data_IF_553819439041
#
_entry.id   IF_553819439041
#
_cell.length_a   1.000
_cell.length_b   1.000
_cell.length_c   1.000
_cell.angle_alpha   90.00
_cell.angle_beta   90.00
_cell.angle_gamma   90.00
#
_symmetry.space_group_name_H-M   'P 1'
#
loop_
_entity.id
_entity.type
_entity.pdbx_description
1 polymer ?
#
# COMPACT_ATOMS: atom_id res chain seq x y z
N UNK A 1 29.73 14.23 16.36
CA UNK A 1 28.53 13.81 14.54
C UNK A 1 27.45 13.53 15.83
N UNK A 2 26.53 13.52 15.05
CA UNK A 2 25.24 13.46 15.81
C UNK A 2 24.95 11.92 16.25
N UNK A 3 24.71 11.37 14.27
CA UNK A 3 24.82 10.31 13.42
C UNK A 3 26.35 9.36 13.73
N UNK A 4 26.45 8.11 13.68
CA UNK A 4 26.93 7.22 13.66
C UNK A 4 27.22 6.96 12.00
N UNK A 5 28.32 6.19 11.44
CA UNK A 5 28.37 6.61 9.83
C UNK A 5 27.50 5.21 9.77
N UNK A 6 27.08 4.44 10.25
CA UNK A 6 25.48 3.65 10.19
C UNK A 6 24.52 4.36 9.91
N UNK A 7 24.00 4.74 11.19
CA UNK A 7 23.06 6.07 10.90
C UNK A 7 22.81 6.77 10.00
N UNK A 8 23.71 7.44 9.52
CA UNK A 8 24.31 8.62 8.38
C UNK A 8 23.85 7.90 7.26
N UNK A 9 24.62 6.83 7.18
CA UNK A 9 24.14 5.78 5.75
C UNK A 9 22.55 5.46 5.35
N UNK A 10 22.12 5.21 6.68
CA UNK A 10 20.68 4.93 6.73
C UNK A 10 19.56 5.99 6.26
N UNK A 11 19.99 7.14 7.35
CA UNK A 11 19.20 8.55 6.68
C UNK A 11 19.47 9.02 5.55
N UNK A 12 20.34 9.24 4.72
CA UNK A 12 20.79 9.22 3.58
C UNK A 12 20.04 8.53 2.61
N UNK A 13 20.20 7.08 2.89
CA UNK A 13 18.88 5.99 2.19
C UNK A 13 17.76 6.55 2.09
N UNK A 14 17.09 6.63 3.24
CA UNK A 14 15.85 7.09 3.77
C UNK A 14 15.51 8.70 2.76
N UNK A 15 16.64 9.67 3.26
CA UNK A 15 15.87 10.71 2.56
C UNK A 15 15.73 11.15 1.19
N UNK A 16 16.56 9.66 0.34
CA UNK A 16 15.93 9.75 -1.37
C UNK A 16 14.68 9.36 -1.21
N UNK A 17 13.97 8.45 -0.80
CA UNK A 17 12.76 7.73 -1.06
C UNK A 17 12.11 8.32 0.21
N UNK A 18 12.07 8.68 1.11
CA UNK A 18 11.16 9.41 1.77
C UNK A 18 10.04 10.11 1.46
N UNK A 19 8.81 9.81 0.90
CA UNK A 19 7.95 10.32 0.14
C UNK A 19 6.73 10.75 1.67
N UNK A 20 6.86 11.22 2.53
CA UNK A 20 5.99 11.20 3.32
C UNK A 20 4.64 11.77 2.84
N UNK A 21 3.42 10.98 3.47
CA UNK A 21 2.36 11.67 2.61
C UNK A 21 1.75 12.58 3.61
N UNK A 22 1.07 13.02 2.71
CA UNK A 22 0.43 14.56 4.04
C UNK A 22 -0.87 14.27 4.13
N UNK A 23 -0.77 14.25 5.79
CA UNK A 23 -2.39 13.51 6.32
C UNK A 23 -3.77 13.57 5.93
N UNK A 24 -3.67 14.95 5.06
CA UNK A 24 -5.06 15.15 4.70
C UNK A 24 -5.19 13.76 3.23
N UNK A 25 -4.16 13.39 2.36
CA UNK A 25 -3.97 12.35 1.39
C UNK A 25 -4.45 11.26 2.27
N UNK A 26 -3.66 10.81 3.40
CA UNK A 26 -4.02 9.53 4.28
C UNK A 26 -5.25 9.38 4.82
N UNK A 27 -5.87 10.76 5.50
CA UNK A 27 -7.11 10.73 6.01
C UNK A 27 -8.27 10.65 4.29
N UNK A 28 -8.39 11.16 3.63
CA UNK A 28 -9.08 10.73 2.53
C UNK A 28 -8.68 9.38 1.98
N UNK A 29 -7.76 8.84 2.15
CA UNK A 29 -7.53 7.33 2.20
C UNK A 29 -8.63 6.46 2.68
N UNK A 30 -8.61 7.06 4.17
CA UNK A 30 -9.27 6.42 5.05
C UNK A 30 -10.41 6.20 5.14
N UNK A 31 -11.48 7.81 4.39
CA UNK A 31 -12.51 8.31 4.17
C UNK A 31 -13.07 6.74 3.46
N UNK A 32 -12.13 6.78 2.03
CA UNK A 32 -12.61 5.97 1.41
C UNK A 32 -12.65 4.14 1.71
N UNK A 33 -11.79 3.91 2.70
CA UNK A 33 -11.53 2.64 3.23
C UNK A 33 -12.79 2.21 3.61
N UNK A 34 -13.20 3.27 4.84
CA UNK A 34 -14.43 2.87 5.87
C UNK A 34 -15.58 3.56 4.77
N UNK A 35 -15.95 3.93 4.01
CA UNK A 35 -17.01 4.38 2.96
C UNK A 35 -17.64 2.45 2.47
N UNK A 36 -15.90 1.48 2.14
CA UNK A 36 -16.19 0.41 1.36
C UNK A 36 -16.39 -0.62 2.43
N UNK A 37 -16.20 -0.59 3.53
CA UNK A 37 -17.04 -1.04 4.72
C UNK A 37 -15.42 -1.50 5.97
N UNK A 38 -14.37 -1.54 5.61
CA UNK A 38 -12.98 -1.34 6.67
C UNK A 38 -13.20 -0.71 7.26
N UNK A 39 -13.56 -1.50 8.59
CA UNK A 39 -13.45 -0.81 10.26
C UNK A 39 -12.57 -1.26 11.06
N UNK A 40 -12.27 -2.75 11.26
CA UNK A 40 -11.55 -3.08 12.27
C UNK A 40 -10.85 -4.40 11.13
N UNK A 41 -9.86 -4.94 12.07
CA UNK A 41 -9.22 -5.71 11.75
C UNK A 41 -7.47 -5.96 11.34
N UNK A 42 -6.68 -7.16 10.49
CA UNK A 42 -5.28 -6.67 10.26
C UNK A 42 -4.70 -6.04 8.98
N UNK A 43 -4.22 -4.88 9.71
CA UNK A 43 -4.37 -3.81 8.43
C UNK A 43 -2.53 -4.10 8.16
N UNK A 44 -2.35 -4.34 7.17
CA UNK A 44 -0.74 -3.99 6.50
C UNK A 44 -0.32 -2.71 5.71
N UNK A 45 0.63 -1.53 6.51
CA UNK A 45 1.33 -1.25 5.57
C UNK A 45 2.63 -1.27 5.53
N UNK A 46 3.08 -1.85 4.14
CA UNK A 46 4.44 -2.59 3.86
C UNK A 46 5.52 -1.77 3.48
N UNK A 47 5.72 -0.30 3.70
CA UNK A 47 6.73 1.06 3.15
C UNK A 47 5.87 1.98 4.53
N UNK A 48 5.83 1.89 5.66
CA UNK A 48 5.23 2.67 6.66
C UNK A 48 5.89 3.93 7.21
N UNK A 49 7.19 4.40 7.34
CA UNK A 49 7.55 5.45 7.01
C UNK A 49 7.38 5.55 9.02
N UNK A 50 7.86 7.10 9.49
CA UNK A 50 7.39 6.81 10.48
C UNK A 50 5.30 6.62 11.02
N UNK A 51 4.66 5.64 9.97
CA UNK A 51 3.57 5.44 10.22
C UNK A 51 2.53 6.45 10.56
N UNK A 52 2.57 7.31 8.91
CA UNK A 52 1.38 8.62 8.68
C UNK A 52 -0.38 7.83 8.80
N UNK A 53 -0.11 6.77 7.99
CA UNK A 53 -1.51 5.84 7.89
C UNK A 53 -2.11 5.70 8.99
N UNK A 54 -0.79 4.95 10.09
CA UNK A 54 -1.52 4.26 11.45
C UNK A 54 -1.91 6.01 12.24
N UNK A 55 -1.22 6.57 12.04
CA UNK A 55 -1.63 7.78 12.68
C UNK A 55 -3.14 8.54 12.58
N UNK A 56 -3.58 8.78 11.27
CA UNK A 56 -4.77 9.05 10.87
C UNK A 56 -5.75 7.68 10.78
N UNK A 57 -5.24 6.86 11.38
CA UNK A 57 -6.70 5.71 11.21
C UNK A 57 -7.84 6.53 12.51
N UNK A 58 -9.11 5.88 11.43
CA UNK A 58 -10.76 6.64 12.28
C UNK A 58 -10.52 6.23 14.02
N UNK A 59 -10.73 7.31 14.47
CA UNK A 59 -10.68 6.98 16.00
C UNK A 59 -11.88 5.50 16.28
N UNK A 60 -11.93 4.84 17.61
CA UNK A 60 -12.63 3.82 17.43
C UNK A 60 -12.05 2.55 16.90
N UNK A 61 -11.47 2.12 15.58
CA UNK A 61 -11.04 1.11 14.85
C UNK A 61 -9.97 0.57 15.60
N UNK A 62 -10.26 -0.69 15.99
CA UNK A 62 -9.75 -1.75 16.22
C UNK A 62 -8.67 -2.44 15.08
N UNK A 63 -8.23 -2.72 14.86
CA UNK A 63 -6.81 -2.22 13.80
C UNK A 63 -5.82 -3.13 14.13
N UNK A 64 -5.67 -4.17 13.85
CA UNK A 64 -3.88 -4.82 14.71
C UNK A 64 -3.51 -4.45 13.37
N UNK A 65 -1.97 -3.96 13.39
CA UNK A 65 -1.05 -3.29 12.69
C UNK A 65 -0.02 -3.83 12.79
N UNK A 66 0.66 -4.33 11.21
CA UNK A 66 1.72 -4.68 11.18
C UNK A 66 2.01 -3.45 9.90
N UNK A 67 2.99 -3.16 10.60
CA UNK A 67 4.19 -1.71 9.55
C UNK A 67 5.33 -2.16 9.51
N UNK A 68 5.81 -2.33 8.09
CA UNK A 68 7.18 -2.54 7.42
C UNK A 68 7.97 -1.35 7.03
N UNK A 69 8.89 -1.47 7.57
CA UNK A 69 10.35 -0.07 6.97
C UNK A 69 11.12 -0.61 7.55
N UNK A 70 12.22 -0.02 5.91
CA UNK A 70 13.45 -0.50 5.97
C UNK A 70 14.28 0.00 6.37
N UNK A 71 14.00 0.97 6.79
CA UNK A 71 15.22 1.83 7.74
C UNK A 71 14.94 1.57 8.88
N UNK A 72 16.23 1.15 9.56
CA UNK A 72 16.03 0.87 11.02
C UNK A 72 15.45 2.09 12.24
N UNK A 73 16.10 3.17 11.61
CA UNK A 73 15.99 4.48 12.48
C UNK A 73 14.64 4.88 12.23
N UNK A 74 13.60 4.77 11.54
CA UNK A 74 12.44 5.77 10.93
C UNK A 74 11.45 4.34 11.62
N UNK A 75 11.82 3.09 11.46
CA UNK A 75 11.16 1.88 12.29
C UNK A 75 11.10 1.91 13.66
N UNK A 76 12.12 2.00 14.14
CA UNK A 76 12.03 2.64 15.45
C UNK A 76 11.29 3.59 16.20
N UNK A 77 11.36 4.69 15.55
CA UNK A 77 10.41 5.94 15.21
C UNK A 77 8.95 5.06 15.54
N UNK A 78 8.52 4.29 14.48
CA UNK A 78 7.49 4.45 14.27
C UNK A 78 6.63 3.51 15.38
N UNK A 79 7.81 2.10 15.68
CA UNK A 79 7.21 1.57 17.02
C UNK A 79 7.02 2.59 18.46
N UNK A 80 8.08 3.46 18.91
CA UNK A 80 7.65 4.00 20.27
C UNK A 80 6.59 4.87 19.71
N UNK A 81 5.76 4.91 18.36
CA UNK A 81 4.83 6.42 18.29
C UNK A 81 3.52 5.32 18.68
N UNK A 82 3.68 3.92 17.53
CA UNK A 82 2.90 3.49 17.72
C UNK A 82 3.03 1.45 18.53
N UNK A 83 3.01 1.57 20.14
CA UNK A 83 3.18 0.49 20.77
C UNK A 83 2.87 -0.44 20.62
N UNK A 84 1.48 -0.08 19.96
CA UNK A 84 0.54 -1.46 19.66
C UNK A 84 0.48 -2.12 17.82
N UNK A 85 1.01 -1.89 17.42
CA UNK A 85 2.08 -2.10 16.11
C UNK A 85 3.28 -3.19 15.94
N UNK A 86 2.80 -3.91 15.22
CA UNK A 86 4.17 -4.71 15.07
C UNK A 86 4.74 -4.19 13.71
N UNK A 87 5.93 -3.40 14.08
CA UNK A 87 6.43 -2.75 13.05
C UNK A 87 7.90 -3.67 12.96
N UNK A 88 8.14 -4.24 11.92
CA UNK A 88 9.02 -5.12 11.08
C UNK A 88 10.27 -4.03 10.74
N UNK A 89 11.56 -3.73 10.96
CA UNK A 89 12.60 -3.28 10.68
C UNK A 89 13.24 -3.55 9.50
N UNK A 90 12.79 -4.07 7.86
CA UNK A 90 13.30 -4.83 7.28
C UNK A 90 12.56 -4.81 5.87
N UNK A 91 13.24 -4.85 4.72
CA UNK A 91 12.75 -4.62 3.47
C UNK A 91 11.31 -5.69 3.32
N UNK A 92 10.18 -5.08 2.64
CA UNK A 92 9.01 -5.89 2.65
C UNK A 92 9.73 -7.61 1.96
N UNK A 93 10.30 -7.81 1.46
CA UNK A 93 11.00 -8.70 0.51
C UNK A 93 11.07 -9.76 1.68
N UNK A 94 11.81 -9.19 2.47
CA UNK A 94 12.21 -9.95 4.29
C UNK A 94 10.69 -10.59 5.17
N UNK A 95 9.54 -10.19 4.34
CA UNK A 95 8.60 -9.74 5.52
C UNK A 95 7.93 -11.56 5.15
N UNK A 96 7.85 -12.58 6.22
CA UNK A 96 7.27 -13.91 6.10
C UNK A 96 6.16 -13.91 6.57
N UNK A 97 4.82 -13.63 6.08
CA UNK A 97 3.75 -13.91 6.52
C UNK A 97 2.62 -14.57 5.67
N UNK A 98 1.67 -15.37 6.35
CA UNK A 98 0.99 -16.39 5.44
C UNK A 98 0.22 -15.56 4.53
N UNK A 99 -0.01 -16.39 3.33
CA UNK A 99 -1.27 -15.63 2.47
C UNK A 99 -2.21 -15.42 3.08
N UNK A 100 -3.53 -14.48 2.74
CA UNK A 100 -4.51 -13.91 3.27
C UNK A 100 -4.70 -13.48 4.62
N UNK A 101 -3.52 -13.41 4.87
CA UNK A 101 -3.69 -13.02 6.26
C UNK A 101 -3.96 -11.91 6.75
N UNK A 102 -3.93 -10.23 6.10
CA UNK A 102 -4.21 -9.52 6.33
C UNK A 102 -5.49 -8.96 5.65
N UNK A 103 -6.55 -8.35 6.29
CA UNK A 103 -7.73 -7.60 5.84
C UNK A 103 -7.99 -6.58 4.89
N UNK A 104 -6.64 -5.62 5.05
CA UNK A 104 -6.53 -4.92 4.11
C UNK A 104 -5.30 -4.22 4.01
N UNK A 105 -4.28 -3.70 3.10
CA UNK A 105 -3.32 -2.97 2.83
C UNK A 105 -3.88 -1.96 2.87
N UNK A 106 -2.59 -0.73 3.06
CA UNK A 106 -3.14 1.14 2.88
C UNK A 106 -1.33 1.42 3.04
N UNK A 107 -0.98 2.64 2.44
CA UNK A 107 0.34 2.92 2.11
C UNK A 107 0.30 3.53 1.26
N UNK A 108 1.63 4.27 1.13
CA UNK A 108 2.81 5.12 0.01
C UNK A 108 3.85 4.32 -0.18
N UNK A 109 3.70 3.22 -1.11
CA UNK A 109 4.74 2.14 -1.86
C UNK A 109 5.40 3.23 -2.30
N UNK A 110 7.22 2.58 -2.03
CA UNK A 110 8.54 3.02 -2.95
C UNK A 110 8.24 2.99 -4.29
N UNK A 111 8.58 4.21 -5.15
CA UNK A 111 8.78 4.29 -6.64
C UNK A 111 10.22 4.20 -6.83
N UNK A 112 10.44 3.46 -8.28
CA UNK A 112 11.77 3.58 -8.69
C UNK A 112 11.68 2.29 -9.90
N UNK A 113 12.63 2.23 -10.47
CA UNK A 113 13.55 0.93 -11.28
C UNK A 113 13.90 -0.66 -10.56
N UNK A 114 13.73 -0.14 -9.19
CA UNK A 114 14.70 -1.32 -8.18
C UNK A 114 14.08 -2.53 -8.66
N UNK A 115 14.34 -3.33 -8.67
CA UNK A 115 13.49 -4.76 -8.43
C UNK A 115 14.14 -5.64 -7.20
N UNK A 116 12.85 -5.71 -6.45
CA UNK A 116 13.35 -6.48 -4.87
C UNK A 116 13.17 -8.11 -5.05
N UNK A 117 14.25 -8.13 -4.67
CA UNK A 117 14.63 -9.73 -5.05
C UNK A 117 14.18 -10.41 -3.80
N UNK A 118 12.65 -11.26 -4.25
CA UNK A 118 11.99 -12.19 -3.28
C UNK A 118 11.45 -13.53 -4.19
N UNK A 119 12.16 -14.57 -3.90
CA UNK A 119 12.16 -15.57 -4.78
C UNK A 119 10.61 -15.78 -5.26
N UNK A 120 9.51 -15.99 -4.83
CA UNK A 120 7.67 -16.17 -5.27
C UNK A 120 7.75 -14.72 -6.84
N UNK A 121 7.71 -13.92 -6.18
CA UNK A 121 7.91 -12.53 -6.86
C UNK A 121 8.80 -12.69 -8.21
N UNK A 122 10.55 -13.15 -8.02
CA UNK A 122 11.81 -12.80 -9.08
C UNK A 122 10.74 -13.10 -10.31
N UNK A 123 9.92 -13.99 -10.86
CA UNK A 123 9.47 -14.14 -12.23
C UNK A 123 8.83 -13.82 -12.88
N UNK A 124 8.41 -12.67 -12.09
CA UNK A 124 7.51 -11.29 -12.60
C UNK A 124 8.41 -10.33 -13.13
N UNK A 125 9.70 -9.74 -12.71
CA UNK A 125 10.30 -9.37 -13.37
C UNK A 125 10.09 -7.59 -12.80
N UNK A 126 8.94 -7.32 -11.76
CA UNK A 126 8.17 -6.37 -11.60
C UNK A 126 9.09 -5.45 -10.95
N UNK A 127 9.24 -4.05 -11.02
CA UNK A 127 10.23 -3.07 -10.62
C UNK A 127 9.31 -2.68 -8.78
N UNK A 128 9.77 -2.11 -8.41
CA UNK A 128 9.66 -1.62 -6.58
C UNK A 128 7.89 -1.85 -6.35
N UNK A 129 7.01 -0.41 -7.12
CA UNK A 129 6.18 -0.58 -6.83
C UNK A 129 5.03 -1.81 -7.27
N UNK A 130 5.20 -1.68 -8.21
CA UNK A 130 4.46 -3.28 -8.78
C UNK A 130 4.55 -4.57 -8.07
N UNK A 131 5.94 -4.76 -7.50
CA UNK A 131 6.31 -5.55 -6.07
C UNK A 131 5.23 -5.58 -5.23
N UNK A 132 4.77 -4.62 -4.36
CA UNK A 132 4.45 -4.28 -3.35
C UNK A 132 3.06 -4.58 -3.61
N UNK A 133 2.56 -4.40 -4.98
CA UNK A 133 0.85 -4.32 -4.92
C UNK A 133 0.93 -6.07 -5.29
N UNK A 134 1.63 -6.68 -6.19
CA UNK A 134 1.62 -8.06 -6.37
C UNK A 134 1.87 -8.93 -4.64
N UNK A 135 3.04 -8.57 -3.94
CA UNK A 135 2.85 -9.00 -2.47
C UNK A 135 2.06 -9.15 -1.75
N UNK A 136 1.40 -7.59 -1.86
CA UNK A 136 0.23 -7.26 -1.13
C UNK A 136 -1.44 -7.94 -1.31
N UNK A 137 -1.42 -8.21 -2.11
CA UNK A 137 -2.68 -8.53 -2.77
C UNK A 137 -2.64 -10.41 -2.75
N UNK A 138 -1.31 -11.13 -2.37
CA UNK A 138 -1.13 -12.58 -1.96
C UNK A 138 -1.22 -12.66 -0.43
N UNK A 139 -1.06 -11.30 0.51
CA UNK A 139 -1.13 -11.23 1.84
C UNK A 139 -2.33 -10.73 2.19
N UNK A 140 -2.96 -9.75 1.30
CA UNK A 140 -4.98 -9.96 1.67
C UNK A 140 -5.16 -11.03 1.17
N UNK A 141 -6.68 -10.88 2.40
CA UNK A 141 -7.71 -12.53 1.67
C UNK A 141 -8.20 -11.73 1.18
N UNK A 142 -9.40 -12.85 0.19
CA UNK A 142 -10.33 -12.62 -0.61
C UNK A 142 -11.07 -11.47 -0.02
N UNK A 143 -11.91 -10.68 -0.98
CA UNK A 143 -12.56 -9.69 -0.22
C UNK A 143 -12.19 -8.52 0.64
N UNK A 144 -10.69 -8.86 1.05
CA UNK A 144 -10.11 -7.59 0.96
C UNK A 144 -9.31 -6.63 0.04
N UNK A 145 -8.97 -5.63 0.40
CA UNK A 145 -9.22 -4.57 -0.38
C UNK A 145 -7.41 -4.17 0.35
N UNK A 146 -6.77 -3.69 -1.28
CA UNK A 146 -5.07 -3.18 -1.23
C UNK A 146 -5.56 -1.64 -1.62
N UNK A 147 -4.99 -0.49 -1.14
CA UNK A 147 -5.19 0.83 -0.95
C UNK A 147 -3.79 1.40 -1.23
N UNK A 148 -3.02 1.94 -2.29
CA UNK A 148 -1.97 2.44 -2.77
C UNK A 148 -1.71 3.58 -3.23
N UNK A 149 -0.79 4.61 -2.87
CA UNK A 149 -0.21 5.75 -3.63
C UNK A 149 0.53 4.94 -4.19
N UNK A 150 0.72 5.47 -5.99
CA UNK A 150 2.34 4.63 -6.41
C UNK A 150 2.14 5.45 -7.39
N UNK A 151 3.54 5.51 -8.36
CA UNK A 151 3.92 5.97 -9.75
C UNK A 151 2.58 6.06 -10.88
N UNK A 152 2.81 6.35 -11.77
CA UNK A 152 1.52 6.54 -13.40
C UNK A 152 2.57 5.13 -13.63
N UNK A 153 3.30 5.15 -13.50
CA UNK A 153 4.07 3.60 -14.34
C UNK A 153 2.90 2.19 -13.63
N UNK A 154 2.54 2.18 -12.58
CA UNK A 154 1.57 0.54 -12.67
C UNK A 154 0.55 0.60 -13.61
N UNK A 155 -0.16 1.91 -13.70
CA UNK A 155 -0.93 2.43 -14.61
C UNK A 155 -0.92 2.44 -16.11
N UNK A 156 0.17 3.61 -16.64
CA UNK A 156 0.58 3.81 -17.78
C UNK A 156 1.58 2.98 -18.59
N UNK A 157 2.24 2.01 -18.09
CA UNK A 157 3.46 1.01 -18.78
C UNK A 157 2.36 0.61 -19.94
N UNK A 158 3.35 0.71 -20.84
CA UNK A 158 2.64 0.04 -22.59
C UNK A 158 2.55 -1.40 -22.01
N UNK A 159 3.53 -1.79 -21.66
CA UNK A 159 3.69 -3.26 -21.48
C UNK A 159 2.34 -3.72 -20.42
N UNK A 160 1.42 -4.50 -20.24
CA UNK A 160 0.25 -4.97 -19.53
C UNK A 160 0.38 -6.13 -18.49
N UNK A 161 1.63 -6.65 -19.03
CA UNK A 161 2.01 -7.77 -17.98
C UNK A 161 1.34 -7.51 -16.74
N UNK A 162 2.04 -6.92 -15.73
CA UNK A 162 1.62 -6.78 -14.22
C UNK A 162 0.40 -6.60 -14.11
N UNK A 163 -0.39 -5.52 -15.07
CA UNK A 163 -1.92 -5.11 -14.55
C UNK A 163 -2.82 -6.88 -14.96
N UNK A 164 -2.54 -7.01 -15.65
CA UNK A 164 -2.68 -8.48 -16.26
C UNK A 164 -2.67 -9.52 -14.87
N UNK A 165 -1.70 -10.07 -14.64
CA UNK A 165 -1.46 -10.29 -13.31
C UNK A 165 -2.04 -10.14 -12.31
N UNK A 166 -2.22 -8.86 -11.64
CA UNK A 166 -2.95 -7.96 -10.86
C UNK A 166 -4.89 -8.21 -10.97
N UNK A 167 -4.46 -8.24 -12.33
CA UNK A 167 -6.41 -8.11 -12.74
C UNK A 167 -6.50 -9.87 -12.34
N UNK A 168 -5.86 -10.37 -13.30
CA UNK A 168 -6.17 -11.72 -12.47
C UNK A 168 -6.49 -12.26 -11.21
N UNK A 169 -6.44 -11.55 -9.75
CA UNK A 169 -6.31 -11.39 -8.54
C UNK A 169 -7.24 -11.17 -8.07
N UNK A 170 -7.37 -9.73 -8.54
CA UNK A 170 -7.95 -8.52 -7.83
C UNK A 170 -9.10 -7.59 -8.53
N UNK A 171 -9.94 -6.92 -8.67
CA UNK A 171 -10.87 -6.37 -8.94
C UNK A 171 -10.01 -4.56 -9.24
N UNK A 172 -10.24 -3.81 -10.27
CA UNK A 172 -9.75 -2.33 -9.51
C UNK A 172 -10.98 -1.77 -9.19
N UNK A 173 -11.38 -1.23 -8.05
CA UNK A 173 -12.76 -0.71 -7.67
C UNK A 173 -12.38 0.83 -7.86
N UNK A 174 -11.42 1.56 -7.90
CA UNK A 174 -11.37 2.71 -8.39
C UNK A 174 -9.59 3.10 -8.29
N UNK A 175 -9.01 3.97 -9.30
CA UNK A 175 -8.03 4.56 -9.51
C UNK A 175 -7.96 6.40 -9.47
N UNK A 176 -7.21 6.64 -8.95
CA UNK A 176 -7.36 8.73 -8.82
C UNK A 176 -6.14 8.96 -9.09
N UNK A 177 -5.97 9.71 -9.90
CA UNK A 177 -4.70 10.72 -10.83
C UNK A 177 -4.17 11.57 -10.00
N UNK A 178 -3.60 12.22 -9.18
CA UNK A 178 -3.06 13.30 -8.35
C UNK A 178 -1.58 14.36 -9.44
N UNK A 179 -2.00 15.72 -9.22
CA UNK A 179 -0.72 16.44 -9.69
C UNK A 179 0.66 15.92 -9.15
N UNK A 180 1.36 16.62 -10.41
CA UNK A 180 2.98 16.16 -10.23
C UNK A 180 3.35 16.93 -8.46
N UNK A 181 2.87 17.87 -8.40
CA UNK A 181 3.47 19.00 -7.03
C UNK A 181 2.83 18.55 -5.51
N UNK A 182 1.10 17.42 -5.89
CA UNK A 182 0.89 17.22 -4.36
C UNK A 182 1.99 16.50 -3.33
N UNK A 183 2.87 16.14 -3.75
CA UNK A 183 3.99 15.68 -2.72
C UNK A 183 5.35 16.60 -2.67
N UNK A 184 5.33 17.88 -3.48
CA UNK A 184 6.67 19.03 -3.47
C UNK A 184 6.58 19.19 -2.15
N UNK A 185 5.84 19.36 -1.69
CA UNK A 185 6.69 20.11 -0.39
C UNK A 185 7.26 19.01 0.83
N UNK A 186 6.89 18.02 0.69
CA UNK A 186 7.39 16.60 1.56
C UNK A 186 8.45 15.91 0.70
N UNK A 187 8.86 16.29 -0.69
CA UNK A 187 9.49 15.03 -1.31
C UNK A 187 10.55 15.90 -2.51
N UNK A 188 10.15 17.24 -2.12
CA UNK A 188 11.32 18.15 -3.26
C UNK A 188 10.93 17.74 -4.51
N UNK A 189 10.65 17.15 -5.28
CA UNK A 189 9.92 16.42 -6.42
C UNK A 189 8.91 16.94 -7.17
N UNK A 190 9.01 16.51 -8.24
CA UNK A 190 7.29 16.99 -8.74
C UNK A 190 7.24 15.65 -9.59
N UNK A 191 6.03 15.22 -9.06
CA UNK A 191 6.24 13.63 -9.25
C UNK A 191 4.86 13.12 -9.74
N UNK A 192 3.68 13.01 -10.28
CA UNK A 192 2.49 12.51 -11.35
C UNK A 192 2.38 10.89 -10.69
N UNK A 193 1.11 10.86 -9.30
CA UNK A 193 0.89 10.03 -9.10
C UNK A 193 -0.36 8.94 -8.98
N UNK A 194 -0.43 7.69 -8.68
CA UNK A 194 -1.95 6.95 -8.76
C UNK A 194 -2.59 6.98 -7.54
N UNK A 195 -3.94 6.72 -7.08
CA UNK A 195 -4.30 6.22 -5.67
C UNK A 195 -4.82 4.59 -6.38
N UNK A 196 -4.41 3.80 -6.33
CA UNK A 196 -5.40 2.60 -6.51
C UNK A 196 -5.50 2.18 -5.52
N UNK A 197 -7.00 1.67 -5.74
CA UNK A 197 -8.26 0.43 -4.90
C UNK A 197 -8.12 -0.22 -5.44
N UNK A 198 -7.85 -1.94 -4.94
CA UNK A 198 -7.73 -3.06 -5.94
C UNK A 198 -8.78 -3.97 -4.59
N UNK A 199 -9.69 -4.28 -4.98
CA UNK A 199 -10.46 -5.05 -4.20
C UNK A 199 -9.97 -7.24 -4.31
N UNK A 200 -9.53 -7.75 -3.53
CA UNK A 200 -9.00 -9.07 -4.27
C UNK A 200 -10.41 -9.95 -3.84
N UNK A 201 -10.45 -10.71 -5.40
CA UNK A 201 -11.38 -11.27 -5.67
C UNK A 201 -11.68 -12.59 -5.09
N UNK A 202 -12.62 -13.65 -4.43
CA UNK A 202 -12.11 -14.78 -4.18
C UNK A 202 -11.81 -15.98 -5.35
N UNK A 203 -10.93 -17.05 -5.21
CA UNK A 203 -11.08 -17.74 -6.09
C UNK A 203 -11.08 -18.56 -7.21
N UNK A 204 -11.60 -18.26 -8.17
CA UNK A 204 -12.38 -18.56 -9.54
C UNK A 204 -13.75 -17.63 -9.96
N UNK A 205 -13.88 -16.41 -8.71
CA UNK A 205 -15.22 -15.71 -9.02
C UNK A 205 -14.35 -14.57 -10.39
N UNK A 206 -15.52 -14.38 -10.98
CA UNK A 206 -15.15 -13.81 -12.50
C UNK A 206 -14.92 -12.59 -11.77
N UNK A 207 -14.21 -11.62 -12.85
CA UNK A 207 -13.47 -10.19 -12.62
C UNK A 207 -14.90 -9.17 -13.10
N UNK A 208 -15.01 -8.24 -11.64
CA UNK A 208 -15.84 -7.56 -12.03
C UNK A 208 -14.87 -5.99 -12.03
N UNK A 209 -16.05 -4.93 -12.28
CA UNK A 209 -15.11 -3.68 -12.22
C UNK A 209 -14.52 -2.84 -13.66
N UNK A 210 -14.15 -1.96 -13.25
CA UNK A 210 -13.94 -1.37 -14.82
C UNK A 210 -12.55 -1.53 -15.54
N UNK A 211 -12.89 -1.80 -16.97
CA UNK A 211 -11.30 -2.61 -17.49
C UNK A 211 -10.26 -1.15 -17.19
N UNK A 212 -8.93 -1.57 -17.11
CA UNK A 212 -7.81 -1.38 -16.70
C UNK A 212 -6.54 -1.63 -16.79
N UNK A 213 -6.47 -2.95 -18.14
CA UNK A 213 -4.94 -3.25 -17.80
C UNK A 213 -4.18 -2.94 -19.10
N UNK A 214 -5.22 -2.45 -20.11
CA UNK A 214 -4.40 -1.62 -21.06
C UNK A 214 -4.19 -0.46 -21.04
N UNK A 215 -3.64 0.68 -22.24
CA UNK A 215 -3.33 2.11 -22.76
C UNK A 215 -3.89 2.24 -23.70
N UNK A 216 -4.30 3.06 -23.76
CA UNK A 216 -4.69 3.98 -24.82
C UNK A 216 -4.28 5.46 -25.49
N UNK A 217 -4.69 6.00 -26.36
CA UNK A 217 -3.72 7.58 -26.84
C UNK A 217 -5.21 8.10 -26.62
N UNK A 218 -4.46 9.49 -26.08
CA UNK A 218 -5.16 10.09 -26.03
C UNK A 218 -4.98 11.73 -26.44
N UNK A 219 -5.87 12.67 -27.06
CA UNK A 219 -5.20 13.81 -27.73
C UNK A 219 -4.83 14.73 -26.76
N UNK A 220 -3.31 15.44 -26.53
CA UNK A 220 -2.69 16.24 -25.73
C UNK A 220 -3.94 16.97 -26.13
N UNK A 221 -4.43 18.02 -25.12
CA UNK A 221 -4.97 19.46 -24.83
C UNK A 221 -4.16 20.08 -25.34
N UNK A 222 -2.85 20.54 -25.73
CA UNK A 222 -1.79 21.60 -26.02
C UNK A 222 -1.51 21.68 -27.42
N UNK A 223 -2.65 20.60 -28.32
CA UNK A 223 -1.96 19.92 -29.74
C UNK A 223 -0.47 19.34 -29.70
N UNK A 224 0.16 18.91 -29.07
CA UNK A 224 1.32 17.96 -29.15
C UNK A 224 0.74 16.24 -29.51
N UNK A 225 1.79 15.38 -29.44
CA UNK A 225 1.75 14.12 -29.55
C UNK A 225 0.49 14.01 -28.71
N UNK A 226 0.04 12.76 -29.28
CA UNK A 226 -0.68 12.05 -28.58
C UNK A 226 -0.29 11.47 -27.05
N UNK A 227 -1.05 11.56 -25.83
CA UNK A 227 -0.74 11.07 -24.63
C UNK A 227 -1.15 9.14 -24.10
N UNK A 228 -0.24 8.95 -24.23
CA UNK A 228 -0.11 7.12 -23.31
C UNK A 228 -0.40 7.09 -22.58
N UNK A 229 -1.83 6.55 -21.88
CA UNK A 229 -2.98 7.08 -21.15
C UNK A 229 -3.54 5.17 -20.33
N UNK A 230 -3.94 4.82 -19.44
CA UNK A 230 -4.47 3.66 -19.10
C UNK A 230 -6.03 4.31 -19.83
N UNK A 231 -6.32 3.14 -19.79
CA UNK A 231 -7.77 3.18 -20.84
C UNK A 231 -8.77 3.68 -19.47
N UNK A 232 -8.55 2.73 -18.55
CA UNK A 232 -9.55 3.92 -16.96
C UNK A 232 -9.69 5.23 -16.84
N UNK A 233 -8.31 5.95 -16.86
CA UNK A 233 -8.49 7.21 -16.69
C UNK A 233 -9.15 7.95 -18.05
N UNK A 234 -9.04 7.50 -19.30
CA UNK A 234 -9.19 7.75 -20.80
C UNK A 234 -11.26 7.69 -20.52
N UNK A 235 -11.77 6.66 -20.04
CA UNK A 235 -13.24 6.29 -19.33
C UNK A 235 -13.51 7.27 -18.68
N UNK A 236 -12.86 7.73 -17.41
CA UNK A 236 -13.02 7.82 -16.39
C UNK A 236 -12.45 9.45 -16.35
N UNK A 237 -12.61 10.47 -16.68
CA UNK A 237 -11.71 11.44 -16.83
C UNK A 237 -11.66 12.37 -15.66
N UNK A 238 -12.58 12.15 -15.03
CA UNK A 238 -13.21 13.09 -13.79
C UNK A 238 -12.15 12.25 -12.74
N UNK A 239 -11.76 11.10 -12.83
CA UNK A 239 -10.74 10.95 -11.57
C UNK A 239 -9.27 11.44 -11.97
N UNK A 240 -9.23 12.05 -13.19
CA UNK A 240 -7.64 12.96 -12.75
C UNK A 240 -8.10 14.06 -12.59
N UNK A 241 -7.18 14.34 -11.63
CA UNK A 241 -7.65 15.63 -10.33
C UNK A 241 -6.33 16.95 -11.19
N UNK A 242 -6.55 17.27 -11.98
CA UNK A 242 -5.95 18.37 -12.70
C UNK A 242 -5.77 18.70 -14.06
N UNK A 243 -5.48 19.30 -15.13
CA UNK A 243 -5.44 19.52 -16.01
C UNK A 243 -4.37 18.47 -17.13
N UNK A 244 -4.51 17.45 -17.49
CA UNK A 244 -3.69 16.28 -18.28
C UNK A 244 -2.93 17.14 -19.17
N UNK A 245 -1.37 16.83 -19.32
CA UNK A 245 -0.63 17.30 -20.34
C UNK A 245 0.71 16.83 -20.79
N UNK A 246 1.49 17.44 -21.36
CA UNK A 246 2.66 17.13 -21.61
C UNK A 246 3.74 17.91 -21.30
N UNK A 247 3.38 19.23 -20.19
CA UNK A 247 4.37 20.13 -20.14
C UNK A 247 5.18 19.94 -18.53
N UNK A 248 6.13 20.13 -18.72
CA UNK A 248 6.81 20.14 -17.58
C UNK A 248 7.81 19.02 -17.07
N UNK A 249 7.81 17.53 -17.85
CA UNK A 249 8.17 16.79 -17.74
C UNK A 249 9.99 16.91 -18.01
N UNK A 250 10.95 16.98 -16.82
CA UNK A 250 12.07 17.31 -16.85
C UNK A 250 12.83 16.42 -17.11
N UNK A 251 11.92 14.79 -17.30
CA UNK A 251 13.32 14.11 -17.13
C UNK A 251 12.49 12.83 -18.22
N UNK A 252 11.49 13.15 -19.25
CA UNK A 252 11.44 12.69 -20.25
C UNK A 252 10.40 12.95 -21.46
N UNK A 253 10.44 12.82 -22.52
CA UNK A 253 9.36 13.67 -23.36
C UNK A 253 8.37 12.80 -23.40
N UNK A 254 8.49 12.03 -23.19
CA UNK A 254 7.50 11.03 -23.14
C UNK A 254 5.85 10.76 -21.86
N UNK A 255 6.72 11.57 -20.67
CA UNK A 255 6.31 11.44 -19.26
C UNK A 255 4.53 12.17 -19.18
N UNK A 256 3.61 11.21 -18.77
CA UNK A 256 1.94 12.60 -18.67
C UNK A 256 2.34 12.86 -17.60
N UNK A 257 1.99 14.51 -17.66
CA UNK A 257 1.72 15.52 -16.57
C UNK A 257 0.32 15.75 -16.02
N UNK A 258 -0.03 15.91 -14.99
CA UNK A 258 -0.90 16.86 -14.08
C UNK A 258 -0.71 18.04 -13.65
N UNK A 259 -1.14 18.68 -14.24
CA UNK A 259 -1.68 20.57 -13.68
C UNK A 259 -2.46 20.59 -12.68
N UNK A 260 -1.87 20.72 -11.31
CA UNK A 260 -2.91 21.22 -10.37
C UNK A 260 -3.73 22.81 -10.83
N UNK A 261 -4.96 22.29 -10.58
CA UNK A 261 -6.00 23.65 -10.90
C UNK A 261 -6.54 24.26 -9.86
N UNK A 262 -6.85 25.08 -9.79
CA UNK A 262 -7.40 25.93 -8.40
C UNK A 262 -8.83 25.13 -7.43
N UNK A 263 -9.17 24.19 -8.20
CA UNK A 263 -10.35 23.67 -8.00
C UNK A 263 -10.03 22.34 -7.26
N UNK A 264 -8.42 21.96 -7.29
CA UNK A 264 -8.41 20.76 -6.99
C UNK A 264 -9.06 19.95 -5.47
N UNK A 265 -9.00 20.94 -4.27
CA UNK A 265 -9.48 20.09 -3.38
C UNK A 265 -10.78 19.34 -3.59
N UNK A 266 -11.81 20.48 -4.07
CA UNK A 266 -13.29 20.14 -4.59
C UNK A 266 -13.09 18.92 -5.20
N UNK A 267 -12.43 18.90 -6.22
CA UNK A 267 -12.16 17.58 -7.11
C UNK A 267 -11.99 16.75 -6.33
N UNK A 268 -10.61 16.67 -6.05
CA UNK A 268 -10.37 15.90 -5.56
C UNK A 268 -11.15 14.72 -4.09
N UNK A 269 -12.09 15.66 -3.43
CA UNK A 269 -12.90 15.14 -2.34
C UNK A 269 -14.10 14.37 -3.33
N UNK A 270 -14.65 14.95 -4.46
CA UNK A 270 -15.72 14.58 -5.26
C UNK A 270 -15.32 12.65 -5.78
N UNK A 271 -14.00 12.88 -6.24
CA UNK A 271 -13.63 11.60 -6.51
C UNK A 271 -13.70 10.89 -5.68
N UNK A 272 -12.93 10.91 -4.38
CA UNK A 272 -13.20 10.12 -3.40
C UNK A 272 -14.43 9.53 -2.97
N UNK A 273 -15.01 10.64 -3.19
CA UNK A 273 -16.68 10.18 -2.88
C UNK A 273 -17.85 9.28 -3.52
N UNK A 274 -17.19 8.85 -4.68
CA UNK A 274 -17.35 8.58 -6.41
C UNK A 274 -16.97 7.05 -6.00
N UNK A 275 -16.05 6.58 -5.14
CA UNK A 275 -16.09 5.12 -4.72
C UNK A 275 -17.14 4.41 -4.43
N UNK A 276 -17.17 3.22 -4.91
CA UNK A 276 -17.92 2.43 -4.56
C UNK A 276 -18.03 2.26 -2.81
N UNK A 277 -19.74 1.83 -2.21
CA UNK A 277 -19.73 1.58 -0.93
C UNK A 277 -19.80 0.40 -0.40
N UNK A 278 -19.20 -0.39 0.45
CA UNK A 278 -19.33 -1.54 1.22
C UNK A 278 -18.94 -2.65 -0.09
N UNK A 279 -17.84 -2.77 -0.82
CA UNK A 279 -17.29 -3.62 -1.08
C UNK A 279 -16.25 -4.20 -0.67
N UNK A 280 -15.49 -3.72 0.39
CA UNK A 280 -15.33 -4.75 1.54
C UNK A 280 -15.89 -5.64 1.96
N UNK A 281 -15.63 -6.95 2.00
CA UNK A 281 -16.22 -8.38 3.18
C UNK A 281 -16.14 -8.03 4.34
N UNK A 282 -16.09 -7.89 5.09
CA UNK A 282 -15.72 -7.92 6.61
C UNK A 282 -15.44 -9.35 6.83
N UNK A 283 -14.37 -9.60 7.48
CA UNK A 283 -14.17 -11.28 8.29
C UNK A 283 -15.49 -11.91 8.88
N UNK A 284 -15.90 -12.73 8.82
CA UNK A 284 -16.95 -13.75 9.61
C UNK A 284 -16.56 -13.65 11.11
N UNK A 285 -16.85 -13.07 12.20
CA UNK A 285 -16.49 -13.25 13.09
C UNK A 285 -17.03 -14.67 13.58
N UNK A 286 -16.00 -15.72 13.82
CA UNK A 286 -16.03 -16.75 14.45
C UNK A 286 -15.52 -16.10 15.21
N UNK A 287 -16.50 -16.43 16.35
CA UNK A 287 -16.30 -16.20 18.24
C UNK A 287 -15.93 -17.46 18.92
N UNK A 288 -14.90 -17.38 18.76
CA UNK A 288 -13.89 -18.88 19.40
C UNK A 288 -14.16 -18.03 20.78
N UNK A 289 -15.09 -18.54 21.16
CA UNK A 289 -14.95 -18.29 23.01
C UNK A 289 -13.73 -19.29 23.28
N UNK A 290 -13.06 -19.21 23.28
CA UNK A 290 -11.80 -19.93 23.93
C UNK A 290 -10.65 -18.91 24.61
N UNK A 291 -10.51 -19.54 25.71
CA UNK A 291 -10.09 -19.05 26.96
C UNK A 291 -8.68 -18.33 26.76
N UNK A 292 -8.26 -17.18 27.20
CA UNK A 292 -7.14 -16.44 26.61
C UNK A 292 -5.95 -17.11 27.88
N UNK A 293 -5.43 -18.15 27.60
CA UNK A 293 -5.21 -18.85 28.73
C UNK A 293 -3.80 -20.35 28.58
N UNK A 294 -3.97 -20.40 27.48
CA UNK A 294 -3.19 -21.96 26.86
C UNK A 294 -2.13 -21.54 26.19
N UNK A 295 -0.87 -21.63 26.73
CA UNK A 295 0.63 -21.58 26.25
C UNK A 295 0.51 -23.25 25.19
N UNK A 296 0.67 -22.96 24.01
CA UNK A 296 0.45 -24.17 22.75
C UNK A 296 1.71 -24.88 23.22
N UNK A 297 2.04 -25.59 23.15
CA UNK A 297 3.31 -26.87 22.55
C UNK A 297 3.88 -27.02 21.36
N UNK A 298 4.94 -26.51 21.06
CA UNK A 298 5.39 -26.62 19.83
C UNK A 298 5.97 -28.02 19.49
N UNK A 299 5.53 -28.10 18.12
CA UNK A 299 5.43 -29.33 17.10
C UNK A 299 7.41 -28.90 16.59
N UNK A 300 8.45 -29.02 16.96
CA UNK A 300 9.29 -28.48 16.41
C UNK A 300 10.09 -27.07 16.79
N UNK A 301 11.52 -27.32 17.11
CA UNK A 301 12.90 -26.23 17.49
C UNK A 301 12.21 -25.57 16.30
N UNK A 302 11.66 -24.44 16.57
CA UNK A 302 11.04 -23.20 16.30
C UNK A 302 12.62 -21.76 16.62
N UNK A 303 12.90 -20.68 16.25
CA UNK A 303 14.16 -20.19 16.35
C UNK A 303 13.41 -19.17 17.60
N UNK A 304 13.79 -19.22 18.41
CA UNK A 304 13.76 -18.06 20.11
C UNK A 304 13.45 -16.13 19.65
N UNK A 305 12.47 -15.95 20.01
CA UNK A 305 11.84 -14.89 20.03
C UNK A 305 11.73 -14.39 18.11
N UNK A 306 11.39 -15.48 17.49
CA UNK A 306 10.63 -15.88 16.20
C UNK A 306 9.03 -15.33 16.48
N UNK A 307 8.21 -14.71 15.14
CA UNK A 307 7.08 -14.57 15.58
C UNK A 307 6.26 -15.77 14.04
N UNK A 308 5.75 -16.58 15.39
CA UNK A 308 4.64 -17.62 14.86
C UNK A 308 2.93 -17.48 14.43
N UNK A 309 2.62 -17.74 13.68
CA UNK A 309 1.27 -17.71 13.35
C UNK A 309 1.18 -18.62 13.53
N UNK A 310 -0.40 -19.23 14.09
CA UNK A 310 -0.84 -20.38 14.52
C UNK A 310 -2.03 -20.25 14.41
N UNK A 311 -2.97 -20.58 14.09
CA UNK A 311 -4.65 -20.24 14.05
C UNK A 311 -5.08 -19.22 13.94
N UNK A 312 -4.57 -18.16 12.96
CA UNK A 312 -4.86 -16.93 12.84
C UNK A 312 -4.30 -16.05 13.56
N UNK A 313 -3.66 -16.43 15.05
CA UNK A 313 -2.83 -15.42 15.84
C UNK A 313 -1.38 -15.37 16.06
N UNK A 314 -0.43 -14.29 16.20
CA UNK A 314 0.50 -14.09 16.60
C UNK A 314 0.88 -14.71 17.40
N UNK A 315 2.13 -15.27 18.17
CA UNK A 315 2.60 -15.56 18.73
C UNK A 315 4.08 -15.32 18.72
N UNK A 316 5.11 -14.83 20.34
CA UNK A 316 6.54 -15.05 20.07
C UNK A 316 6.96 -16.26 20.55
N UNK A 317 8.02 -17.31 19.97
CA UNK A 317 8.53 -17.73 20.60
C UNK A 317 9.68 -17.72 21.35
N UNK A 318 9.12 -17.65 22.86
CA UNK A 318 9.84 -17.61 24.34
C UNK A 318 10.32 -18.60 25.05
N UNK A 319 11.32 -19.05 25.34
CA UNK A 319 12.08 -20.47 25.94
C UNK A 319 11.24 -21.70 25.30
N UNK A 320 11.33 -22.14 24.11
CA UNK A 320 10.68 -22.63 23.59
C UNK A 320 9.14 -23.06 23.50
N UNK A 321 8.35 -21.91 23.75
CA UNK A 321 6.77 -22.15 23.95
C UNK A 321 6.43 -21.13 23.11
N UNK A 322 5.03 -20.80 22.57
CA UNK A 322 4.42 -19.64 21.75
C UNK A 322 3.42 -18.98 23.01
N UNK A 323 4.36 -17.97 23.00
CA UNK A 323 3.50 -16.29 24.28
C UNK A 323 3.23 -15.47 22.93
N UNK A 324 1.59 -15.21 23.36
CA UNK A 324 0.24 -14.47 23.05
C UNK A 324 1.72 -13.39 22.69
N UNK A 325 1.42 -12.53 21.54
CA UNK A 325 2.33 -11.39 21.43
C UNK A 325 1.95 -10.27 22.57
N UNK A 326 0.26 -10.21 22.64
CA UNK A 326 -0.39 -9.14 23.18
C UNK A 326 -0.31 -9.37 24.53
N UNK A 327 0.09 -10.51 25.55
CA UNK A 327 0.53 -10.27 26.80
C UNK A 327 1.77 -10.52 27.16
N UNK A 328 2.67 -10.50 26.08
CA UNK A 328 4.43 -10.55 26.24
C UNK A 328 4.07 -9.04 27.02
N UNK A 329 4.54 -8.95 28.14
CA UNK A 329 5.23 -7.59 29.02
C UNK A 329 6.42 -6.97 28.75
N UNK A 330 7.29 -7.87 27.80
CA UNK A 330 8.88 -7.77 27.41
C UNK A 330 8.95 -7.15 25.82
N UNK A 331 7.83 -7.11 25.44
CA UNK A 331 7.73 -6.75 23.62
C UNK A 331 7.36 -4.85 23.79
#
# INVERSE_FOLDING_TARGET
>A
AILTPIEFAAARRSSLNAHYTHPRIARAMWGALRRMGVRDGRGLEPSMGTGNFLGVAPEGSNINWTGVELDPTTAAIGSYLYPSANVEARGFQDVTVPDNFFDFAIGNVPFGKEKPSDKPYNKFGAVVHDYFFLKSLDKVRPGGVVAFITSTGTMDKTQSRIRKQLAGKADLVAAIRLPGDTFKSNAGTSVVTDIIFLKKREPGAAAKGPAWTEVVKVKDPDGGEDITLNQYFAENPAQVIGRLDRSGSMYRSDSVNVTKQPDFEEKFEAAMDRLPQNTYQPRDVVETTEDVGETVKLAGKKRENSTVIENGKAYRVKNGALVDRRLDKDA
#
